data_IF_145625945256
#
_entry.id   IF_145625945256
#
_cell.length_a   1.000
_cell.length_b   1.000
_cell.length_c   1.000
_cell.angle_alpha   90.00
_cell.angle_beta   90.00
_cell.angle_gamma   90.00
#
_symmetry.space_group_name_H-M   'P 1'
#
loop_
_entity.id
_entity.type
_entity.pdbx_description
1 polymer ?
#
# COMPACT_ATOMS: atom_id res chain seq x y z
N UNK A 1 4.85 -8.87 7.41
CA UNK A 1 3.07 -9.07 7.46
C UNK A 1 2.32 -9.15 7.04
N UNK A 2 2.20 -8.55 5.48
CA UNK A 2 1.02 -8.73 4.46
C UNK A 2 0.51 -10.26 4.42
N UNK A 3 1.96 -10.64 3.81
CA UNK A 3 1.97 -12.37 3.52
C UNK A 3 0.77 -13.08 4.51
N UNK A 4 1.72 -12.91 5.95
CA UNK A 4 1.21 -13.45 7.02
C UNK A 4 -0.56 -13.33 7.43
N UNK A 5 -0.66 -11.94 7.45
CA UNK A 5 -2.25 -11.70 7.32
C UNK A 5 -2.97 -12.41 6.24
N UNK A 6 -2.53 -12.19 4.65
CA UNK A 6 -3.20 -12.65 3.55
C UNK A 6 -2.98 -14.47 3.65
N UNK A 7 -2.31 -15.35 4.41
CA UNK A 7 -2.07 -16.83 4.45
C UNK A 7 -3.03 -17.19 5.41
N UNK A 8 -3.80 -16.15 6.27
CA UNK A 8 -4.93 -16.31 7.04
C UNK A 8 -6.42 -15.90 6.41
N UNK A 9 -6.49 -15.42 5.89
CA UNK A 9 -7.66 -14.97 5.07
C UNK A 9 -8.08 -15.80 4.36
N UNK A 10 -9.77 -16.23 4.71
CA UNK A 10 -10.31 -17.41 4.13
C UNK A 10 -10.71 -17.09 2.30
N UNK A 11 -10.65 -16.08 2.03
CA UNK A 11 -11.14 -16.25 0.36
C UNK A 11 -9.84 -15.03 -0.31
N UNK A 12 -8.39 -15.43 -0.07
CA UNK A 12 -6.90 -15.07 -0.69
C UNK A 12 -6.34 -16.10 -0.82
N UNK A 13 -5.88 -16.48 -1.79
CA UNK A 13 -4.55 -17.25 -2.18
C UNK A 13 -3.29 -16.56 -2.70
N UNK A 14 -2.34 -16.31 -2.39
CA UNK A 14 -1.28 -16.11 -3.33
C UNK A 14 -0.16 -16.38 -4.08
N UNK A 15 -0.34 -15.99 -5.01
CA UNK A 15 -0.06 -16.38 -6.39
C UNK A 15 1.32 -16.41 -6.76
N UNK A 16 2.25 -15.07 -5.89
CA UNK A 16 3.60 -15.19 -6.09
C UNK A 16 3.88 -13.58 -5.30
N UNK A 17 5.74 -14.45 -5.03
CA UNK A 17 6.04 -13.07 -4.05
C UNK A 17 7.09 -12.47 -4.54
N UNK A 18 6.29 -11.35 -5.52
CA UNK A 18 7.46 -10.71 -6.00
C UNK A 18 8.67 -9.94 -5.12
N UNK A 19 9.65 -9.66 -6.08
CA UNK A 19 10.74 -9.08 -5.28
C UNK A 19 11.92 -8.82 -6.54
N UNK A 20 12.91 -7.43 -7.01
CA UNK A 20 13.42 -7.37 -7.61
C UNK A 20 15.18 -7.67 -6.96
N UNK A 21 15.41 -8.03 -5.64
CA UNK A 21 16.54 -8.38 -5.02
C UNK A 21 16.52 -9.74 -4.84
N UNK A 22 15.81 -10.75 -4.83
CA UNK A 22 15.17 -11.84 -4.34
C UNK A 22 15.07 -12.41 -5.19
N UNK A 23 14.94 -12.59 -6.31
CA UNK A 23 14.88 -13.47 -7.16
C UNK A 23 15.18 -15.07 -7.33
N UNK A 24 14.58 -16.10 -7.13
CA UNK A 24 15.21 -17.50 -6.97
C UNK A 24 15.47 -17.75 -5.84
N UNK A 25 15.48 -17.01 -4.72
CA UNK A 25 15.32 -17.27 -3.07
C UNK A 25 14.43 -17.71 -2.77
N UNK A 26 14.63 -18.94 -1.61
CA UNK A 26 12.89 -19.27 -0.44
C UNK A 26 12.96 -17.78 0.08
N UNK A 27 11.42 -17.66 0.31
CA UNK A 27 11.23 -16.47 0.52
C UNK A 27 11.33 -16.21 2.97
N UNK A 28 11.06 -17.75 2.68
CA UNK A 28 11.50 -17.70 3.76
C UNK A 28 13.47 -17.73 4.47
N UNK A 29 14.01 -17.94 3.89
CA UNK A 29 15.57 -17.54 3.82
C UNK A 29 15.66 -15.88 4.21
N UNK A 30 14.89 -14.81 3.14
CA UNK A 30 14.65 -13.57 3.24
C UNK A 30 13.95 -12.89 4.23
N UNK A 31 12.80 -13.56 5.22
CA UNK A 31 11.76 -13.15 6.05
C UNK A 31 11.45 -14.76 6.85
N UNK A 32 12.93 -14.77 7.86
CA UNK A 32 13.26 -15.91 8.70
C UNK A 32 12.13 -16.18 9.71
N UNK A 33 10.99 -14.82 9.51
CA UNK A 33 9.92 -15.24 10.14
C UNK A 33 8.89 -16.34 9.73
N UNK A 34 8.74 -16.25 8.54
CA UNK A 34 8.43 -17.63 7.55
C UNK A 34 8.82 -18.77 7.49
N UNK A 35 9.75 -19.01 8.49
CA UNK A 35 10.60 -20.25 7.92
C UNK A 35 9.65 -21.64 8.38
N UNK A 36 9.66 -22.62 7.77
CA UNK A 36 8.70 -23.97 7.75
C UNK A 36 6.98 -23.84 7.15
N UNK A 37 6.72 -22.31 7.08
CA UNK A 37 5.59 -21.77 6.55
C UNK A 37 5.23 -21.19 5.29
N UNK A 38 6.10 -20.58 4.85
CA UNK A 38 6.05 -20.54 2.98
C UNK A 38 7.47 -20.74 2.60
N UNK A 39 7.15 -22.30 1.90
CA UNK A 39 7.91 -23.32 0.87
C UNK A 39 8.42 -22.24 -0.66
N UNK A 40 7.57 -21.14 -0.89
CA UNK A 40 7.75 -20.39 -2.03
C UNK A 40 8.93 -19.60 -2.14
N UNK A 41 9.84 -19.63 -3.57
CA UNK A 41 10.67 -18.81 -3.96
C UNK A 41 10.36 -16.93 -4.13
N UNK A 42 11.11 -16.51 -4.30
CA UNK A 42 10.94 -14.80 -4.59
C UNK A 42 11.03 -15.02 -6.24
N UNK A 43 9.76 -14.16 -6.92
CA UNK A 43 9.55 -13.89 -8.28
C UNK A 43 10.39 -12.72 -9.22
N UNK A 44 10.47 -12.79 -9.92
CA UNK A 44 10.35 -11.40 -10.48
C UNK A 44 8.98 -10.46 -10.27
N UNK A 45 9.05 -9.15 -10.11
CA UNK A 45 8.18 -8.11 -10.23
C UNK A 45 7.54 -7.80 -11.78
N UNK A 46 7.76 -8.82 -12.32
CA UNK A 46 6.83 -8.37 -14.06
C UNK A 46 4.89 -8.32 -13.38
N UNK A 47 4.68 -7.17 -13.28
CA UNK A 47 3.04 -6.99 -12.98
C UNK A 47 2.40 -7.22 -14.65
N UNK A 48 2.96 -7.14 -15.15
CA UNK A 48 2.46 -6.97 -16.60
C UNK A 48 1.86 -8.58 -17.25
N UNK A 49 2.77 -9.36 -16.66
CA UNK A 49 2.83 -10.58 -17.28
C UNK A 49 2.03 -11.42 -16.15
N UNK A 50 2.19 -11.03 -15.04
CA UNK A 50 1.57 -12.02 -13.81
C UNK A 50 -0.36 -11.05 -13.42
N UNK A 51 -0.58 -10.16 -14.17
CA UNK A 51 -1.61 -9.27 -14.20
C UNK A 51 -3.03 -10.18 -14.75
N UNK A 52 -2.61 -10.93 -15.48
CA UNK A 52 -4.11 -12.42 -16.20
C UNK A 52 -3.83 -13.41 -15.10
N UNK A 53 -3.31 -13.42 -14.31
CA UNK A 53 -3.36 -14.23 -13.27
C UNK A 53 -3.71 -14.32 -11.88
N UNK A 54 -4.02 -12.92 -11.64
CA UNK A 54 -4.39 -12.66 -10.24
C UNK A 54 -5.65 -11.44 -10.31
N UNK A 55 -6.65 -11.19 -9.42
CA UNK A 55 -7.61 -10.35 -9.08
C UNK A 55 -6.88 -9.04 -8.30
N UNK A 56 -6.15 -9.77 -7.63
CA UNK A 56 -5.19 -7.82 -6.92
C UNK A 56 -4.04 -8.13 -6.91
N UNK A 57 -3.06 -6.79 -7.09
CA UNK A 57 -1.77 -6.78 -6.73
C UNK A 57 -1.41 -6.08 -5.60
N UNK A 58 -0.82 -6.49 -4.71
CA UNK A 58 0.08 -5.46 -3.09
C UNK A 58 1.39 -5.20 -4.00
N UNK A 59 1.57 -3.91 -4.01
CA UNK A 59 2.85 -3.06 -4.09
C UNK A 59 3.26 -2.71 -2.62
N UNK A 60 4.18 -3.32 -2.07
CA UNK A 60 4.76 -2.86 -1.29
C UNK A 60 6.55 -2.40 -1.17
N UNK A 61 6.19 -1.15 -2.31
CA UNK A 61 7.89 -0.73 -2.66
C UNK A 61 8.27 0.34 -2.38
N UNK A 62 8.94 0.79 -2.66
CA UNK A 62 9.70 2.49 -2.07
C UNK A 62 8.41 3.54 -3.44
N UNK A 63 8.52 4.89 -2.73
CA UNK A 63 7.95 5.29 -3.45
C UNK A 63 8.54 5.91 -4.98
N UNK A 64 7.49 6.11 -5.76
CA UNK A 64 7.48 6.24 -6.82
C UNK A 64 7.47 5.53 -7.88
N UNK A 65 7.77 3.64 -7.31
CA UNK A 65 7.85 2.94 -8.38
C UNK A 65 6.54 2.27 -8.12
N UNK A 66 5.84 2.37 -7.56
CA UNK A 66 4.18 1.77 -7.65
C UNK A 66 3.87 2.41 -9.63
N UNK A 67 3.98 3.79 -9.07
CA UNK A 67 3.63 5.06 -10.13
C UNK A 67 4.28 4.90 -11.57
N UNK A 68 5.24 4.09 -11.28
CA UNK A 68 6.38 3.76 -12.46
C UNK A 68 6.00 2.46 -13.33
N UNK A 69 5.24 1.80 -12.70
CA UNK A 69 4.88 0.39 -12.99
C UNK A 69 3.52 0.28 -13.65
N UNK A 70 2.44 0.96 -13.29
CA UNK A 70 0.94 0.43 -13.32
C UNK A 70 0.94 1.84 -14.42
N UNK A 71 -0.20 1.15 -15.48
CA UNK A 71 0.14 1.59 -17.16
C UNK A 71 -1.59 0.76 -16.99
N UNK A 72 -2.41 1.01 -18.42
CA UNK A 72 -3.48 0.59 -18.51
C UNK A 72 -4.15 -0.84 -18.89
N UNK A 73 -2.43 -1.18 -18.78
CA UNK A 73 -2.83 -2.98 -19.58
C UNK A 73 -3.25 -3.69 -18.17
N UNK A 74 -2.11 -3.53 -17.38
CA UNK A 74 -2.88 -4.22 -15.78
C UNK A 74 -3.81 -3.89 -15.48
N UNK A 75 -3.65 -2.22 -15.68
CA UNK A 75 -5.32 -2.14 -14.95
C UNK A 75 -6.79 -2.45 -15.24
N UNK A 76 -7.01 -2.98 -16.28
CA UNK A 76 -7.71 -3.95 -17.51
C UNK A 76 -7.92 -5.07 -16.90
N UNK A 77 -6.92 -5.53 -16.22
CA UNK A 77 -6.97 -7.22 -16.06
C UNK A 77 -6.74 -7.60 -14.51
N UNK A 78 -6.60 -6.32 -13.60
CA UNK A 78 -5.99 -6.54 -12.22
C UNK A 78 -5.98 -5.40 -11.26
N UNK A 79 -6.70 -5.37 -9.95
CA UNK A 79 -6.37 -4.33 -9.14
C UNK A 79 -5.14 -3.77 -8.59
N UNK A 80 -4.67 -3.10 -8.02
CA UNK A 80 -3.70 -2.37 -7.51
C UNK A 80 -4.07 -1.60 -6.17
N UNK A 81 -3.28 -2.23 -5.06
CA UNK A 81 -3.36 -1.95 -3.85
C UNK A 81 -2.01 -1.58 -3.77
N UNK A 82 -1.58 -0.22 -3.43
CA UNK A 82 -0.46 0.57 -3.19
C UNK A 82 0.05 0.66 -1.88
N UNK A 83 0.52 -0.10 -0.96
CA UNK A 83 1.23 0.77 0.23
C UNK A 83 2.19 1.60 0.37
N UNK A 84 2.56 2.16 -0.62
CA UNK A 84 3.86 3.42 -0.75
C UNK A 84 2.50 4.69 -0.67
N UNK A 85 3.64 5.83 -1.07
CA UNK A 85 2.44 7.00 -0.69
C UNK A 85 2.04 7.35 -2.21
N UNK A 86 2.57 6.61 -3.23
CA UNK A 86 2.22 7.55 -5.02
C UNK A 86 0.79 7.98 -4.99
N UNK A 87 -0.45 7.27 -4.87
CA UNK A 87 -1.72 7.51 -5.25
C UNK A 87 -2.65 8.14 -3.66
N UNK A 88 -1.70 8.95 -2.65
CA UNK A 88 -2.48 9.06 -1.65
C UNK A 88 -3.11 10.46 -1.61
N UNK A 89 -2.02 11.21 -2.40
CA UNK A 89 -2.11 12.66 -2.22
C UNK A 89 -3.12 12.79 -4.03
N UNK A 90 -4.40 14.11 -4.05
CA UNK A 90 -4.96 14.14 -5.68
C UNK A 90 -4.03 15.24 -5.95
N UNK A 91 -3.46 16.34 -5.33
CA UNK A 91 -2.28 17.16 -5.88
C UNK A 91 -1.23 16.64 -6.04
N UNK A 92 -0.81 16.44 -7.49
CA UNK A 92 0.33 16.28 -7.92
C UNK A 92 1.70 16.86 -7.55
N UNK A 93 1.49 18.32 -7.02
CA UNK A 93 2.12 19.22 -6.77
C UNK A 93 2.63 19.11 -5.70
N UNK A 94 1.91 18.81 -4.54
CA UNK A 94 1.55 18.43 -2.95
C UNK A 94 2.64 17.41 -2.69
N UNK A 95 2.16 16.48 -3.77
CA UNK A 95 3.30 15.03 -3.38
C UNK A 95 4.37 15.35 -4.43
N UNK A 96 4.89 15.78 -5.10
CA UNK A 96 6.43 15.77 -5.18
C UNK A 96 7.00 16.86 -4.57
N UNK A 97 6.25 17.97 -4.02
CA UNK A 97 6.87 18.65 -3.10
C UNK A 97 7.23 18.16 -1.45
N UNK A 98 6.03 17.29 -1.21
CA UNK A 98 6.81 16.29 0.29
C UNK A 98 7.68 15.53 -0.28
N UNK A 99 7.65 14.20 -1.04
CA UNK A 99 8.19 13.06 -1.48
C UNK A 99 9.55 13.59 -2.26
N UNK A 100 9.81 14.88 -2.79
CA UNK A 100 11.08 15.01 -3.54
C UNK A 100 11.13 14.68 -4.89
N UNK A 101 10.20 13.60 -5.20
CA UNK A 101 10.42 12.80 -6.92
C UNK A 101 9.66 13.55 -7.49
N UNK A 102 9.53 13.25 -8.91
CA UNK A 102 8.46 13.59 -9.48
C UNK A 102 7.36 12.16 -9.88
N UNK A 103 6.00 12.70 -9.76
CA UNK A 103 5.00 11.30 -10.29
C UNK A 103 5.30 10.88 -11.74
N UNK A 104 5.52 9.28 -11.35
CA UNK A 104 5.35 9.03 -12.69
C UNK A 104 3.64 8.65 -13.55
N UNK A 105 2.70 8.72 -12.86
CA UNK A 105 1.16 8.29 -13.47
C UNK A 105 0.02 9.21 -12.75
N UNK A 106 0.14 10.73 -13.01
CA UNK A 106 -0.57 11.65 -12.76
C UNK A 106 -1.95 11.30 -13.24
N UNK A 107 -2.04 10.34 -14.12
CA UNK A 107 -3.25 10.33 -14.56
C UNK A 107 -4.07 9.44 -14.30
N UNK A 108 -3.81 8.73 -13.60
CA UNK A 108 -4.40 7.37 -12.51
C UNK A 108 -4.85 8.25 -10.98
N UNK A 109 -4.41 9.35 -10.60
CA UNK A 109 -4.23 10.08 -9.45
C UNK A 109 -5.93 10.24 -8.84
N UNK A 110 -6.83 11.04 -10.14
CA UNK A 110 -8.23 11.38 -9.47
C UNK A 110 -8.68 9.95 -9.36
N UNK A 111 -8.69 8.78 -10.19
CA UNK A 111 -9.17 7.39 -10.04
C UNK A 111 -8.74 6.58 -8.35
N UNK A 112 -7.61 7.12 -8.38
CA UNK A 112 -7.13 6.37 -6.91
C UNK A 112 -8.48 6.35 -5.95
N UNK A 113 -8.75 5.52 -4.78
CA UNK A 113 -9.25 5.49 -3.96
C UNK A 113 -8.44 5.89 -2.83
N UNK A 114 -8.46 6.24 -1.86
CA UNK A 114 -8.15 6.67 -0.61
C UNK A 114 -8.33 5.28 0.30
N UNK A 115 -7.61 4.48 0.69
CA UNK A 115 -8.08 2.98 1.08
C UNK A 115 -8.33 2.97 2.23
N UNK A 116 -8.79 3.92 3.32
CA UNK A 116 -9.21 3.75 4.73
C UNK A 116 -10.57 3.33 4.26
N UNK A 117 -10.64 1.89 4.81
CA UNK A 117 -12.09 1.64 4.36
C UNK A 117 -13.57 1.54 5.26
N UNK A 118 -13.07 2.17 6.28
CA UNK A 118 -14.32 2.65 7.60
C UNK A 118 -15.18 3.55 7.04
N UNK A 119 -13.93 4.44 6.44
CA UNK A 119 -14.89 5.87 5.50
C UNK A 119 -15.00 5.93 4.11
N UNK A 120 -14.08 5.00 3.11
CA UNK A 120 -14.27 4.33 1.63
C UNK A 120 -14.75 2.90 1.23
N UNK A 121 -15.33 2.32 2.02
CA UNK A 121 -15.86 0.95 2.02
C UNK A 121 -15.96 0.65 0.85
N UNK A 122 -17.43 1.57 0.43
CA UNK A 122 -18.11 1.05 -1.35
C UNK A 122 -17.31 1.87 -2.25
N UNK A 123 -16.24 2.99 -2.06
CA UNK A 123 -15.57 2.95 -2.70
C UNK A 123 -14.18 2.93 -3.60
N UNK A 124 -13.91 1.95 -2.81
CA UNK A 124 -12.50 0.67 -2.48
C UNK A 124 -13.18 -0.63 -2.95
N UNK A 125 -14.23 -0.98 -2.73
CA UNK A 125 -14.71 -2.07 -3.57
C UNK A 125 -15.08 -1.73 -5.18
N UNK A 126 -15.36 -0.97 -5.85
CA UNK A 126 -15.29 -0.86 -6.91
C UNK A 126 -13.60 0.01 -7.92
N UNK A 127 -12.82 0.26 -6.97
CA UNK A 127 -11.22 0.70 -7.67
C UNK A 127 -10.71 0.30 -8.12
N UNK A 128 -9.58 0.78 -9.16
CA UNK A 128 -9.18 -0.23 -9.76
C UNK A 128 -7.81 0.16 -9.02
N UNK A 129 -7.44 1.75 -8.50
CA UNK A 129 -6.09 1.25 -7.47
C UNK A 129 -7.07 2.02 -6.28
N UNK A 130 -6.02 1.06 -5.32
CA UNK A 130 -6.22 1.32 -3.77
C UNK A 130 -4.79 1.81 -3.17
N UNK A 131 -4.82 3.26 -2.92
CA UNK A 131 -4.25 4.27 -2.39
C UNK A 131 -3.77 3.59 -0.70
N UNK A 132 -3.43 2.75 -0.02
CA UNK A 132 -3.68 2.25 1.06
C UNK A 132 -2.80 2.93 1.81
N UNK A 133 -3.65 3.68 2.90
CA UNK A 133 -3.00 4.75 4.28
C UNK A 133 -1.80 4.52 4.78
N UNK A 134 -0.95 5.10 5.27
CA UNK A 134 -0.02 5.62 6.51
C UNK A 134 -0.46 4.92 7.32
N UNK A 135 0.76 4.71 8.47
CA UNK A 135 0.16 4.57 9.75
C UNK A 135 -0.52 5.62 10.32
N UNK A 136 0.11 6.67 10.64
CA UNK A 136 -0.03 7.81 11.17
C UNK A 136 -1.41 8.24 10.61
N UNK A 137 -1.90 8.56 9.55
CA UNK A 137 -2.49 9.42 9.20
C UNK A 137 -4.20 8.19 9.30
N UNK A 138 -4.16 6.44 9.26
CA UNK A 138 -5.06 6.08 10.00
C UNK A 138 -5.42 6.33 11.20
N UNK A 139 -3.90 6.20 12.32
CA UNK A 139 -4.58 6.06 13.06
C UNK A 139 -5.43 7.41 13.66
N UNK A 140 -4.55 8.63 13.03
CA UNK A 140 -5.15 9.78 13.24
C UNK A 140 -6.51 10.25 12.58
N UNK A 141 -6.34 10.08 11.25
CA UNK A 141 -7.86 10.15 11.19
C UNK A 141 -9.23 9.29 11.25
N UNK A 142 -8.86 8.03 11.99
CA UNK A 142 -9.80 7.08 12.39
C UNK A 142 -10.14 8.16 14.30
N UNK A 143 -9.43 8.13 15.09
CA UNK A 143 -9.73 8.90 15.95
C UNK A 143 -10.07 10.21 16.26
N UNK A 144 -9.80 11.55 15.15
CA UNK A 144 -10.38 12.32 15.14
C UNK A 144 -11.76 12.61 14.31
N UNK A 145 -11.59 11.91 13.04
CA UNK A 145 -13.18 12.11 12.19
C UNK A 145 -14.62 12.10 12.99
N UNK A 146 -14.65 11.04 13.88
CA UNK A 146 -15.92 11.30 14.28
C UNK A 146 -16.08 12.36 15.17
N UNK A 147 -15.42 12.83 15.49
CA UNK A 147 -15.17 13.61 16.53
C UNK A 147 -15.33 15.21 15.68
N UNK A 148 -14.68 15.61 14.59
CA UNK A 148 -14.89 16.67 13.92
C UNK A 148 -16.34 16.45 13.00
N UNK A 149 -16.41 14.88 12.30
CA UNK A 149 -17.75 15.18 11.79
C UNK A 149 -19.17 15.44 12.52
N UNK A 150 -18.76 15.27 13.77
CA UNK A 150 -19.91 15.47 15.01
C UNK A 150 -20.10 17.28 15.62
N UNK A 151 -18.62 18.02 15.11
CA UNK A 151 -18.41 19.33 15.11
C UNK A 151 -18.08 19.02 16.78
N UNK A 152 -17.27 18.21 17.33
CA UNK A 152 -17.27 18.24 18.79
C UNK A 152 -16.06 18.84 18.88
N UNK A 153 -14.94 18.93 18.25
CA UNK A 153 -13.86 19.18 17.89
C UNK A 153 -13.56 20.44 17.43
N UNK A 154 -12.33 21.34 17.83
CA UNK A 154 -11.87 22.53 16.69
C UNK A 154 -11.24 21.77 16.05
N UNK A 155 -10.43 21.97 14.87
CA UNK A 155 -9.56 21.49 13.69
C UNK A 155 -8.92 22.38 13.59
N UNK A 156 -8.80 23.89 14.11
CA UNK A 156 -7.72 24.69 14.80
C UNK A 156 -6.88 24.31 15.15
N UNK A 157 -7.52 23.70 16.58
CA UNK A 157 -6.73 23.17 17.44
C UNK A 157 -6.12 22.18 18.00
N UNK A 158 -6.66 21.34 16.87
CA UNK A 158 -6.09 19.88 16.70
C UNK A 158 -4.62 19.46 16.60
N UNK A 159 -4.07 18.92 17.69
CA UNK A 159 -2.93 18.46 17.75
C UNK A 159 -2.39 17.03 17.81
N UNK A 160 -1.51 16.55 16.57
CA UNK A 160 -1.12 15.26 16.70
C UNK A 160 0.15 14.84 16.90
N UNK A 161 0.29 14.36 18.18
CA UNK A 161 1.42 14.05 18.57
C UNK A 161 1.94 12.15 18.59
N UNK A 162 2.36 11.88 17.40
CA UNK A 162 2.51 10.64 16.25
C UNK A 162 4.02 9.68 16.74
N UNK A 163 4.08 8.66 17.19
CA UNK A 163 5.20 8.22 17.99
C UNK A 163 5.19 6.02 17.41
N UNK A 164 6.57 6.37 16.39
CA UNK A 164 6.96 4.85 15.80
C UNK A 164 7.27 4.36 16.52
N UNK A 165 6.72 2.91 16.76
CA UNK A 165 7.63 1.39 17.59
C UNK A 165 8.25 1.38 16.33
N UNK A 166 9.60 0.73 16.65
CA UNK A 166 10.80 0.11 16.04
C UNK A 166 9.96 -0.63 14.99
N UNK A 167 9.36 -1.32 15.32
CA UNK A 167 8.40 -2.27 14.10
C UNK A 167 7.98 -1.51 12.97
N UNK A 168 7.30 -0.44 13.27
CA UNK A 168 6.66 0.66 12.55
C UNK A 168 7.91 1.13 11.61
N UNK A 169 8.95 1.46 12.44
CA UNK A 169 10.00 2.02 11.52
C UNK A 169 10.60 0.78 10.62
N UNK A 170 10.38 -0.13 10.79
CA UNK A 170 10.89 -1.35 9.56
C UNK A 170 12.47 -1.87 9.57
N UNK A 171 12.61 -2.76 8.72
CA UNK A 171 14.21 -3.50 9.00
C UNK A 171 14.98 -2.38 9.21
N UNK A 172 15.64 -1.37 8.62
CA UNK A 172 16.15 -0.31 8.99
C UNK A 172 16.47 0.78 9.78
N UNK A 173 15.50 0.25 11.20
CA UNK A 173 15.24 0.82 12.09
C UNK A 173 16.83 1.31 12.79
N UNK A 174 16.99 3.08 13.20
CA UNK A 174 18.01 2.84 13.92
C UNK A 174 17.68 3.59 15.42
N UNK A 175 18.13 2.71 16.14
CA UNK A 175 18.16 3.67 17.85
C UNK A 175 18.81 4.76 17.46
#
# INVERSE_FOLDING_TARGET
ELVRILMGHKDAEIKWYGSRSYVDQKYADVYRNMFQIVDAKCMDDNMEELADQVDVIFTATPQGLCASLVNEEILSKTKIIDLSADFRLKDVNVYEEWYKIEHKAPQYIDEAVYGLCEINRDLVKSARIVANPGCYTTCSILTAYPLAKEGLIDMSTLIIDAKSGTSGAGRGAKL
#
